data_IF_692020072228
#
_entry.id   IF_692020072228
#
_cell.length_a   1.000
_cell.length_b   1.000
_cell.length_c   1.000
_cell.angle_alpha   90.00
_cell.angle_beta   90.00
_cell.angle_gamma   90.00
#
_symmetry.space_group_name_H-M   'P 1'
#
loop_
_entity.id
_entity.type
_entity.pdbx_description
1 polymer ?
#
# COMPACT_ATOMS: atom_id res chain seq x y z
N UNK A 1 3.79 -6.82 12.20
CA UNK A 1 4.01 -6.20 10.67
C UNK A 1 5.15 -7.35 9.90
N UNK A 2 5.02 -6.65 8.45
CA UNK A 2 5.32 -7.79 7.64
C UNK A 2 6.89 -7.72 7.88
N UNK A 3 7.84 -8.71 7.83
CA UNK A 3 8.78 -8.93 7.48
C UNK A 3 10.33 -8.37 6.99
N UNK A 4 9.43 -8.48 5.49
CA UNK A 4 10.30 -8.48 3.89
C UNK A 4 9.14 -7.96 3.24
N UNK A 5 9.97 -7.22 2.27
CA UNK A 5 8.86 -6.99 0.84
C UNK A 5 8.74 -8.33 0.00
N UNK A 6 8.31 -9.55 0.59
CA UNK A 6 8.17 -10.54 -0.46
C UNK A 6 7.22 -9.92 -1.85
N UNK A 7 7.53 -10.73 -2.94
CA UNK A 7 6.71 -10.53 -4.00
C UNK A 7 5.18 -10.58 -4.05
N UNK A 8 3.91 -9.42 -4.25
CA UNK A 8 3.18 -9.82 -3.62
C UNK A 8 2.27 -11.08 -4.72
N UNK A 9 1.78 -12.55 -3.91
CA UNK A 9 0.99 -13.14 -4.61
C UNK A 9 -0.59 -12.61 -5.61
N UNK A 10 -0.83 -13.43 -6.13
CA UNK A 10 -2.41 -12.99 -6.16
C UNK A 10 -3.19 -12.85 -4.62
N UNK A 11 -3.00 -14.18 -4.49
CA UNK A 11 -3.86 -14.38 -2.86
C UNK A 11 -3.76 -13.40 -1.95
N UNK A 12 -2.24 -12.75 -1.35
CA UNK A 12 -2.13 -11.54 -0.94
C UNK A 12 -2.60 -10.26 -1.42
N UNK A 13 -2.94 -9.85 -2.57
CA UNK A 13 -3.64 -8.76 -3.39
C UNK A 13 -4.93 -9.20 -2.79
N UNK A 14 -5.82 -10.32 -3.61
CA UNK A 14 -6.97 -10.28 -3.24
C UNK A 14 -7.87 -10.27 -1.62
N UNK A 15 -6.54 -11.03 -0.82
CA UNK A 15 -6.82 -10.39 0.94
C UNK A 15 -6.71 -9.38 1.46
N UNK A 16 -6.09 -8.47 0.54
CA UNK A 16 -5.47 -6.89 1.33
C UNK A 16 -7.64 -5.89 0.19
N UNK A 17 -7.77 -6.99 -0.53
CA UNK A 17 -8.91 -5.95 -1.75
C UNK A 17 -9.97 -6.02 -0.82
N UNK A 18 -10.11 -7.54 0.40
CA UNK A 18 -11.33 -7.97 0.85
C UNK A 18 -11.94 -6.91 2.24
N UNK A 19 -10.60 -6.88 2.41
CA UNK A 19 -10.17 -6.24 3.93
C UNK A 19 -10.23 -4.84 3.56
N UNK A 20 -9.95 -4.21 2.51
CA UNK A 20 -10.02 -2.91 2.35
C UNK A 20 -11.64 -2.67 2.32
N UNK A 21 -12.28 -2.85 1.67
CA UNK A 21 -13.71 -2.90 1.20
C UNK A 21 -14.47 -3.22 2.56
N UNK A 22 -14.17 -4.01 3.06
CA UNK A 22 -14.44 -4.27 4.75
C UNK A 22 -14.38 -2.83 5.64
N UNK A 23 -13.29 -2.64 5.85
CA UNK A 23 -13.07 -1.24 5.38
C UNK A 23 -13.47 0.00 6.17
N UNK A 24 -13.79 0.32 4.25
CA UNK A 24 -14.51 0.92 3.96
C UNK A 24 -15.97 1.41 4.57
N UNK A 25 -16.73 -0.02 4.54
CA UNK A 25 -17.94 -0.39 4.80
C UNK A 25 -18.19 -0.02 6.44
N UNK A 26 -17.19 -0.54 7.47
CA UNK A 26 -17.21 -0.20 8.56
C UNK A 26 -17.19 1.22 9.13
N UNK A 27 -16.03 2.06 8.26
CA UNK A 27 -15.80 3.77 8.24
C UNK A 27 -16.86 4.33 8.36
N UNK A 28 -17.60 3.70 7.66
CA UNK A 28 -19.07 4.50 7.18
C UNK A 28 -19.96 4.47 8.11
N UNK A 29 -19.86 3.33 8.96
CA UNK A 29 -20.78 3.48 10.58
C UNK A 29 -20.15 3.35 11.79
N UNK A 30 -19.11 3.43 11.98
CA UNK A 30 -17.76 3.89 12.92
C UNK A 30 -17.30 4.65 13.10
N UNK A 31 -17.52 6.02 13.59
CA UNK A 31 -16.44 6.96 13.67
C UNK A 31 -15.07 6.97 14.49
N UNK A 32 -15.02 5.90 14.80
CA UNK A 32 -13.80 5.66 15.96
C UNK A 32 -12.95 4.53 15.43
N UNK A 33 -13.18 3.64 14.64
CA UNK A 33 -12.54 3.28 13.95
C UNK A 33 -12.06 3.83 12.46
N UNK A 34 -13.19 4.88 11.71
CA UNK A 34 -12.62 5.72 10.73
C UNK A 34 -11.19 6.60 11.23
N UNK A 35 -11.41 7.53 12.71
CA UNK A 35 -10.09 7.63 12.92
C UNK A 35 -8.78 7.00 13.07
N UNK A 36 -9.30 5.60 13.96
CA UNK A 36 -8.31 4.78 13.51
C UNK A 36 -7.79 4.70 12.28
N UNK A 37 -8.08 4.43 11.41
CA UNK A 37 -7.84 3.98 10.00
C UNK A 37 -7.14 5.23 9.29
N UNK A 38 -7.48 6.11 9.83
CA UNK A 38 -6.94 7.75 9.05
C UNK A 38 -5.42 8.11 9.72
N UNK A 39 -5.33 7.57 10.68
CA UNK A 39 -4.47 7.85 11.53
C UNK A 39 -3.37 6.82 11.86
N UNK A 40 -3.27 5.12 12.30
CA UNK A 40 -2.83 3.87 12.36
C UNK A 40 -3.75 3.14 11.42
N UNK A 41 -3.43 2.75 9.71
CA UNK A 41 -4.40 2.16 9.27
C UNK A 41 -3.85 0.63 9.38
N UNK A 42 -3.01 0.46 9.79
CA UNK A 42 -2.29 -1.44 9.79
C UNK A 42 -2.64 -1.62 11.25
N UNK A 43 -2.33 -0.76 12.07
CA UNK A 43 -3.09 -1.52 13.69
C UNK A 43 -4.64 -1.15 13.51
N UNK A 44 -5.16 -0.12 12.68
CA UNK A 44 -6.75 -0.43 12.47
C UNK A 44 -7.39 -1.77 12.11
N UNK A 45 -5.92 -1.80 10.91
CA UNK A 45 -7.02 -3.43 9.74
C UNK A 45 -6.48 -4.41 10.74
N UNK A 46 -5.65 -4.69 11.32
CA UNK A 46 -5.11 -5.44 12.62
C UNK A 46 -6.02 -5.82 13.44
N UNK A 47 -6.22 -5.34 14.19
CA UNK A 47 -7.34 -5.49 15.56
C UNK A 47 -8.67 -5.16 14.96
N UNK A 48 -8.77 -4.65 14.28
CA UNK A 48 -10.84 -4.93 13.85
C UNK A 48 -10.87 -5.80 12.74
N UNK A 49 -9.84 -6.49 11.69
CA UNK A 49 -10.09 -7.41 11.18
C UNK A 49 -8.82 -8.41 11.05
N UNK A 50 -8.13 -8.32 12.15
CA UNK A 50 -7.09 -9.27 12.36
C UNK A 50 -5.85 -9.54 10.95
N UNK A 51 -6.36 -8.52 10.06
CA UNK A 51 -5.61 -8.41 8.80
C UNK A 51 -4.04 -7.88 9.18
N UNK A 52 -3.29 -8.73 8.23
CA UNK A 52 -1.68 -8.17 8.44
C UNK A 52 -0.95 -7.69 7.17
N UNK A 53 -0.77 -7.10 6.54
CA UNK A 53 -0.28 -6.66 6.00
C UNK A 53 1.59 -7.39 5.92
N UNK A 54 1.25 -7.84 4.71
CA UNK A 54 2.53 -9.16 4.41
C UNK A 54 3.72 -8.46 3.53
N UNK A 55 3.54 -6.94 3.20
CA UNK A 55 4.72 -6.29 2.39
C UNK A 55 4.72 -5.04 3.59
N UNK A 56 6.19 -4.98 3.24
CA UNK A 56 6.85 -3.79 3.73
C UNK A 56 6.95 -2.31 3.33
N UNK A 57 5.47 -1.62 3.42
CA UNK A 57 5.18 -0.55 2.98
C UNK A 57 4.35 0.49 3.87
N UNK A 58 4.52 1.79 3.25
CA UNK A 58 3.95 2.79 4.20
C UNK A 58 2.22 2.74 3.92
N UNK A 59 1.02 2.90 4.51
CA UNK A 59 -0.31 2.99 4.15
C UNK A 59 -0.29 4.13 4.26
N UNK A 60 -1.00 5.28 3.86
CA UNK A 60 -1.65 6.35 4.27
C UNK A 60 -2.88 6.17 3.74
N UNK A 61 -3.76 6.41 4.75
CA UNK A 61 -5.38 6.48 4.37
C UNK A 61 -5.93 7.97 4.27
N UNK A 62 -6.12 9.03 3.24
CA UNK A 62 -6.44 10.26 3.52
C UNK A 62 -7.48 10.29 3.06
N UNK A 63 -8.27 11.50 4.20
CA UNK A 63 -9.79 12.33 4.35
C UNK A 63 -9.93 12.80 2.72
N UNK A 64 -10.54 12.51 1.84
CA UNK A 64 -10.55 13.06 0.16
C UNK A 64 -11.07 14.69 0.40
N UNK A 65 -10.65 15.48 -0.61
CA UNK A 65 -10.63 16.97 -0.09
C UNK A 65 -12.70 17.04 -0.55
N UNK A 66 -12.34 18.75 -0.62
CA UNK A 66 -14.02 18.81 -1.26
C UNK A 66 -14.29 18.07 -2.43
N UNK A 67 -14.85 17.92 -3.24
CA UNK A 67 -16.05 17.72 -4.37
C UNK A 67 -15.35 16.10 -4.87
N UNK A 68 -14.85 15.21 -3.80
CA UNK A 68 -14.89 13.78 -3.64
C UNK A 68 -15.56 12.92 -3.15
N UNK A 69 -16.50 12.12 -3.55
CA UNK A 69 -17.94 11.10 -3.02
C UNK A 69 -18.59 10.50 -4.35
N UNK A 70 -19.38 10.22 -3.39
CA UNK A 70 -20.60 9.31 -4.30
C UNK A 70 -21.14 10.61 -5.29
N UNK A 71 -20.79 10.56 -6.60
CA UNK A 71 -22.23 11.12 -7.40
C UNK A 71 -23.37 10.68 -8.02
N UNK A 72 -24.52 10.96 -7.58
CA UNK A 72 -25.92 9.96 -7.62
C UNK A 72 -26.27 10.58 -9.26
N UNK A 73 -25.93 11.72 -9.86
CA UNK A 73 -26.21 12.06 -11.07
C UNK A 73 -25.64 10.91 -12.27
N UNK A 74 -24.37 10.90 -11.82
CA UNK A 74 -23.11 9.93 -13.22
C UNK A 74 -23.31 8.39 -12.32
N UNK A 75 -23.81 8.26 -11.35
CA UNK A 75 -23.84 6.55 -10.55
C UNK A 75 -22.58 6.34 -10.38
N UNK A 76 -21.60 7.22 -9.66
CA UNK A 76 -19.95 6.87 -9.66
C UNK A 76 -19.50 7.41 -8.62
N UNK A 77 -18.39 7.05 -8.49
CA UNK A 77 -17.52 7.65 -7.36
C UNK A 77 -16.94 8.23 -8.06
N UNK A 78 -16.82 9.58 -7.18
CA UNK A 78 -15.40 10.51 -7.42
C UNK A 78 -14.74 10.09 -6.10
N UNK A 79 -13.53 10.31 -6.46
CA UNK A 79 -11.88 9.73 -5.80
C UNK A 79 -10.55 10.46 -5.84
N UNK A 80 -9.86 10.82 -5.43
CA UNK A 80 -8.31 10.96 -5.25
C UNK A 80 -7.63 10.41 -6.40
N UNK A 81 -7.00 10.53 -7.18
CA UNK A 81 -5.78 9.56 -7.67
C UNK A 81 -5.14 8.80 -6.48
N UNK A 82 -4.97 7.23 -6.65
CA UNK A 82 -3.73 7.13 -5.64
C UNK A 82 -2.46 7.33 -6.16
N UNK A 83 -1.79 7.62 -4.82
CA UNK A 83 -0.21 7.37 -5.25
C UNK A 83 0.72 6.82 -4.54
N UNK A 84 1.88 6.64 -5.11
CA UNK A 84 3.13 5.40 -5.00
C UNK A 84 4.34 6.02 -5.22
N UNK A 85 4.85 5.85 -3.74
CA UNK A 85 6.38 6.60 -3.62
C UNK A 85 7.31 5.43 -4.17
N UNK A 86 7.98 5.59 -5.17
CA UNK A 86 9.37 4.89 -5.03
C UNK A 86 10.56 5.51 -5.09
N UNK A 87 12.05 4.68 -4.36
CA UNK A 87 12.72 4.71 -4.71
C UNK A 87 13.51 4.73 -5.85
N UNK A 88 14.34 5.38 -6.57
CA UNK A 88 14.99 4.87 -7.49
C UNK A 88 16.98 5.07 -7.25
N UNK A 89 17.29 4.41 -7.48
CA UNK A 89 18.61 3.83 -6.41
C UNK A 89 19.82 5.07 -7.60
N UNK A 90 20.74 5.67 -7.22
CA UNK A 90 21.73 6.58 -7.72
C UNK A 90 22.67 5.92 -8.73
N UNK A 91 23.06 6.17 -9.83
CA UNK A 91 23.83 5.46 -10.81
C UNK A 91 25.19 5.39 -9.91
N UNK A 92 25.82 3.93 -9.91
CA UNK A 92 27.28 4.22 -9.48
C UNK A 92 27.94 5.12 -9.87
N UNK A 93 28.99 5.32 -9.16
CA UNK A 93 30.12 6.45 -9.38
C UNK A 93 31.18 5.95 -10.90
N UNK A 94 31.66 4.53 -10.42
CA UNK A 94 32.25 4.06 -11.89
C UNK A 94 31.37 3.32 -12.79
N UNK A 95 31.79 3.48 -13.75
CA UNK A 95 30.79 2.93 -15.28
C UNK A 95 30.63 1.37 -15.46
N UNK A 96 32.10 0.66 -14.85
CA UNK A 96 31.84 -0.92 -15.06
C UNK A 96 31.17 -1.29 -14.26
N UNK A 97 31.03 -0.60 -13.10
CA UNK A 97 30.35 -0.85 -11.63
C UNK A 97 28.33 -0.99 -12.12
N UNK A 98 28.07 -0.58 -13.05
CA UNK A 98 26.80 -0.76 -13.39
C UNK A 98 25.86 -1.71 -13.15
N UNK A 99 26.31 -2.88 -14.29
CA UNK A 99 25.86 -3.97 -14.42
C UNK A 99 25.50 -4.79 -13.15
N UNK A 100 26.72 -4.61 -12.24
CA UNK A 100 27.10 -5.28 -11.23
C UNK A 100 26.02 -4.91 -9.91
N UNK A 101 26.11 -3.46 -9.98
CA UNK A 101 24.69 -3.07 -9.18
C UNK A 101 23.45 -2.98 -9.26
N UNK A 102 23.01 -3.49 -10.93
CA UNK A 102 21.80 -3.60 -11.10
C UNK A 102 21.49 -4.50 -10.97
N UNK A 103 22.04 -5.57 -11.18
CA UNK A 103 21.80 -7.31 -11.05
C UNK A 103 21.65 -7.24 -9.32
N UNK A 104 22.71 -6.54 -8.30
CA UNK A 104 22.74 -6.65 -7.42
C UNK A 104 21.45 -5.77 -6.33
N UNK A 105 20.59 -4.82 -7.07
CA UNK A 105 19.33 -4.21 -6.83
C UNK A 105 18.25 -5.30 -7.69
N UNK A 106 18.19 -5.79 -8.13
CA UNK A 106 17.55 -6.89 -8.41
C UNK A 106 17.33 -8.04 -8.03
N UNK A 107 18.55 -8.66 -7.19
CA UNK A 107 18.88 -9.66 -6.20
C UNK A 107 18.61 -9.28 -4.82
N UNK A 108 18.41 -8.56 -4.52
CA UNK A 108 17.89 -7.43 -3.02
C UNK A 108 16.95 -8.23 -2.22
N UNK A 109 15.96 -8.94 -2.91
CA UNK A 109 14.82 -9.97 -2.97
C UNK A 109 14.13 -9.18 -1.82
N UNK A 110 13.67 -9.17 -0.68
CA UNK A 110 12.79 -8.26 -0.12
C UNK A 110 13.35 -7.04 0.26
N UNK A 111 14.43 -7.11 -0.08
CA UNK A 111 15.06 -5.35 0.74
C UNK A 111 14.07 -4.05 -0.22
N UNK A 112 13.77 -4.20 -1.20
CA UNK A 112 13.02 -3.36 -2.47
C UNK A 112 11.95 -3.56 -3.10
N UNK A 113 10.88 -2.73 -3.45
CA UNK A 113 10.16 -3.05 -4.01
C UNK A 113 10.54 -3.72 -5.44
N UNK A 114 9.24 -4.65 -5.71
CA UNK A 114 9.52 -4.96 -7.37
C UNK A 114 11.37 -6.17 -7.66
N UNK A 115 11.56 -6.00 -6.66
CA UNK A 115 13.20 -6.70 -6.92
C UNK A 115 12.79 -8.63 -6.76
N UNK A 116 13.64 -9.04 -7.68
CA UNK A 116 13.43 -10.48 -7.45
C UNK A 116 14.64 -11.05 -7.19
N UNK A 117 14.48 -12.70 -6.51
CA UNK A 117 14.91 -13.51 -5.79
C UNK A 117 15.47 -14.49 -6.46
#
# INVERSE_FOLDING_TARGET
>A
MAVDNATPTLESMLEFQQVYLRAIALSWRDPVFKEDLLTHPFDALSRYFNYQCPWLLELEVVKPGAGYGWDSREGSWRLPRNTMTVGVPARPAQLNEEAVALAAYSDAGPCYLFTCC
#
